data_IF_409469447739
#
_entry.id   IF_409469447739
#
_cell.length_a   1.000
_cell.length_b   1.000
_cell.length_c   1.000
_cell.angle_alpha   90.00
_cell.angle_beta   90.00
_cell.angle_gamma   90.00
#
_symmetry.space_group_name_H-M   'P 1'
#
loop_
_entity.id
_entity.type
_entity.pdbx_description
1 polymer ?
#
# COMPACT_ATOMS: atom_id res chain seq x y z
N UNK A 1 6.23 4.59 -10.93
CA UNK A 1 5.00 4.02 -10.21
C UNK A 1 4.79 5.54 -9.21
N UNK A 2 3.35 6.47 -9.49
CA UNK A 2 3.23 7.71 -8.90
C UNK A 2 2.83 7.35 -7.38
N UNK A 3 2.50 6.49 -7.08
CA UNK A 3 2.47 6.49 -5.26
C UNK A 3 3.61 6.64 -4.39
N UNK A 4 4.06 6.17 -5.22
CA UNK A 4 6.04 5.76 -4.71
C UNK A 4 6.87 7.39 -4.78
N UNK A 5 6.81 7.80 -6.41
CA UNK A 5 7.26 9.10 -6.41
C UNK A 5 6.71 10.18 -5.57
N UNK A 6 5.30 10.06 -5.26
CA UNK A 6 4.76 11.41 -4.91
C UNK A 6 4.88 11.26 -3.37
N UNK A 7 4.32 10.42 -2.76
CA UNK A 7 4.33 9.98 -1.09
C UNK A 7 5.61 9.38 -0.41
N UNK A 8 6.87 8.77 -1.10
CA UNK A 8 7.39 7.85 -0.60
C UNK A 8 8.10 8.69 0.33
N UNK A 9 9.08 8.34 1.13
CA UNK A 9 10.22 8.67 1.85
C UNK A 9 11.58 8.83 0.78
N UNK A 10 12.82 9.34 0.76
CA UNK A 10 13.46 9.60 0.14
C UNK A 10 14.27 8.77 0.08
N UNK A 11 14.38 7.69 0.57
CA UNK A 11 15.16 6.19 1.04
C UNK A 11 13.95 5.17 0.16
N UNK A 12 12.97 5.53 -0.16
CA UNK A 12 12.02 4.40 -0.74
C UNK A 12 12.28 4.65 -2.34
N UNK A 13 12.12 6.03 -2.42
CA UNK A 13 12.54 6.60 -4.00
C UNK A 13 13.50 6.07 -4.40
N UNK A 14 14.88 6.31 -3.75
CA UNK A 14 15.92 6.10 -3.98
C UNK A 14 16.32 4.83 -4.22
N UNK A 15 15.83 3.58 -3.87
CA UNK A 15 15.65 2.27 -3.64
C UNK A 15 15.40 1.79 -4.81
N UNK A 16 13.46 2.08 -4.87
CA UNK A 16 12.28 1.31 -5.72
C UNK A 16 12.67 1.89 -7.27
N UNK A 17 12.41 3.73 -7.56
CA UNK A 17 12.20 4.72 -8.78
C UNK A 17 13.25 3.64 -9.45
N UNK A 18 14.43 3.74 -9.15
CA UNK A 18 15.04 3.61 -11.30
C UNK A 18 15.22 2.32 -11.25
N UNK A 19 14.75 0.99 -10.33
CA UNK A 19 14.43 -0.30 -10.71
C UNK A 19 13.21 -0.16 -11.52
N UNK A 20 12.11 0.44 -11.16
CA UNK A 20 10.99 0.55 -11.98
C UNK A 20 11.20 1.15 -13.04
N UNK A 21 11.80 2.09 -12.86
CA UNK A 21 12.18 3.10 -14.40
C UNK A 21 12.90 2.09 -15.52
N UNK A 22 14.04 1.73 -15.30
CA UNK A 22 14.26 0.30 -16.33
C UNK A 22 13.76 -0.68 -15.90
N UNK A 23 12.69 -0.89 -15.60
CA UNK A 23 11.76 -2.08 -15.76
C UNK A 23 12.11 -3.74 -15.01
N UNK A 24 13.35 -3.31 -14.51
CA UNK A 24 13.62 -4.24 -13.33
C UNK A 24 12.64 -5.03 -12.02
N UNK A 25 11.77 -4.25 -11.77
CA UNK A 25 10.77 -4.03 -11.11
C UNK A 25 9.62 -4.14 -11.98
N UNK A 26 8.77 -4.92 -11.97
CA UNK A 26 7.53 -4.67 -11.98
C UNK A 26 6.17 -4.37 -10.71
N UNK A 27 5.66 -3.43 -10.94
CA UNK A 27 5.14 -2.67 -9.82
C UNK A 27 3.66 -3.48 -10.16
N UNK A 28 2.54 -3.41 -9.28
CA UNK A 28 1.02 -3.25 -9.21
C UNK A 28 0.56 -2.67 -8.13
N UNK A 29 -1.12 -1.93 -8.94
CA UNK A 29 -1.86 -1.46 -7.51
C UNK A 29 -2.88 -2.05 -6.86
N UNK A 30 -2.71 -2.11 -5.93
CA UNK A 30 -3.65 -3.05 -5.25
C UNK A 30 -5.18 -2.14 -4.42
N UNK A 31 -6.27 -1.58 -5.29
CA UNK A 31 -6.88 -0.99 -4.48
C UNK A 31 -7.97 -1.97 -4.28
N UNK A 32 -8.79 -1.57 -5.88
CA UNK A 32 -10.48 -2.98 -5.90
C UNK A 32 -10.50 -4.04 -5.33
N UNK A 33 -11.52 -4.35 -4.37
CA UNK A 33 -11.49 -5.64 -3.86
C UNK A 33 -13.13 -5.91 -4.66
N UNK A 34 -13.56 -7.53 -4.17
CA UNK A 34 -14.61 -7.76 -4.88
C UNK A 34 -15.73 -7.28 -4.51
N UNK A 35 -16.06 -6.79 -3.57
CA UNK A 35 -17.35 -5.84 -3.12
C UNK A 35 -17.09 -4.41 -3.25
N UNK A 36 -16.03 -4.36 -3.39
CA UNK A 36 -15.27 -2.67 -3.41
C UNK A 36 -14.61 -2.33 -4.77
N UNK A 37 -15.24 -1.54 -5.46
CA UNK A 37 -14.57 -1.01 -6.54
C UNK A 37 -14.75 0.97 -6.61
N UNK A 38 -15.84 1.20 -7.38
CA UNK A 38 -16.07 2.97 -6.73
C UNK A 38 -16.28 3.42 -5.57
N UNK A 39 -16.33 2.57 -4.09
CA UNK A 39 -16.15 2.91 -3.04
C UNK A 39 -15.22 2.44 -2.08
N UNK A 40 -14.08 2.85 -2.69
CA UNK A 40 -12.85 2.01 -1.74
C UNK A 40 -12.70 2.70 -0.54
N UNK A 41 -13.84 3.73 0.39
CA UNK A 41 -13.26 4.06 1.28
C UNK A 41 -14.43 2.92 2.61
N UNK A 42 -15.07 2.52 1.97
CA UNK A 42 -15.81 0.83 2.71
C UNK A 42 -14.89 -0.60 2.44
N UNK A 43 -13.65 -0.86 1.97
CA UNK A 43 -12.71 -1.62 1.58
C UNK A 43 -12.38 -2.27 2.88
N UNK A 44 -12.62 -3.76 2.59
CA UNK A 44 -12.48 -4.95 4.05
C UNK A 44 -11.22 -5.48 4.06
N UNK A 45 -10.10 -4.99 3.15
CA UNK A 45 -8.51 -4.90 3.66
C UNK A 45 -8.39 -4.51 5.19
N UNK A 46 -7.68 -5.00 5.86
CA UNK A 46 -7.24 -4.35 6.74
C UNK A 46 -5.88 -4.81 7.04
N UNK A 47 -5.29 -3.05 7.61
CA UNK A 47 -3.66 -2.83 8.06
C UNK A 47 -3.41 -2.86 9.63
N UNK A 48 -3.09 -3.94 10.10
CA UNK A 48 -2.57 -3.72 11.51
C UNK A 48 -1.64 -3.24 11.81
N UNK A 49 -1.06 -2.66 12.66
CA UNK A 49 0.10 -2.18 13.18
C UNK A 49 0.92 -2.85 14.20
N UNK A 50 1.71 -3.95 14.02
CA UNK A 50 2.72 -3.99 15.29
C UNK A 50 3.42 -3.27 15.98
N UNK A 51 2.95 -2.87 17.08
CA UNK A 51 4.16 -1.97 17.93
C UNK A 51 5.60 -2.64 18.17
N UNK A 52 5.73 -4.14 18.46
CA UNK A 52 6.59 -4.61 18.98
C UNK A 52 7.88 -4.43 17.58
N UNK A 53 8.00 -4.08 16.51
CA UNK A 53 8.90 -4.66 15.35
C UNK A 53 8.37 -3.78 14.26
N UNK A 54 7.23 -2.24 14.04
CA UNK A 54 6.80 -1.47 13.62
C UNK A 54 6.77 -2.10 12.41
N UNK A 55 6.06 -3.12 12.05
CA UNK A 55 5.35 -4.05 11.02
C UNK A 55 3.75 -3.52 11.20
N UNK A 56 3.59 -4.19 9.49
CA UNK A 56 1.74 -4.13 9.25
C UNK A 56 1.25 -5.61 8.93
N UNK A 57 0.37 -6.21 9.80
CA UNK A 57 -0.19 -7.66 9.25
C UNK A 57 -1.34 -7.15 8.18
N UNK A 58 -0.97 -7.07 7.20
CA UNK A 58 -1.49 -7.12 5.86
C UNK A 58 -2.88 -8.06 5.68
N UNK A 59 -4.55 -8.10 5.82
CA UNK A 59 -5.29 -9.05 6.09
C UNK A 59 -6.68 -8.71 5.16
N UNK A 60 -7.12 -9.16 3.69
CA UNK A 60 -8.13 -9.17 2.49
C UNK A 60 -7.79 -9.76 1.22
N UNK A 61 -9.03 -9.28 0.56
CA UNK A 61 -8.27 -9.83 -1.06
C UNK A 61 -9.06 -8.78 -1.35
N UNK A 62 -7.80 -8.39 -2.88
CA UNK A 62 -8.15 -7.79 -4.05
C UNK A 62 -8.00 -8.37 -4.97
N UNK A 63 -8.83 -7.95 -6.25
CA UNK A 63 -9.21 -8.41 -7.43
C UNK A 63 -9.11 -7.63 -8.86
N UNK A 64 -9.47 -8.11 -9.57
CA UNK A 64 -8.61 -6.95 -10.85
C UNK A 64 -7.74 -6.00 -10.91
N UNK A 65 -6.75 -6.90 -10.57
CA UNK A 65 -5.20 -5.82 -10.26
C UNK A 65 -4.32 -6.46 -11.14
N UNK A 66 -4.46 -5.47 -12.32
CA UNK A 66 -3.43 -5.54 -13.55
C UNK A 66 -1.68 -5.97 -13.13
N UNK A 67 -1.14 -6.66 -13.37
CA UNK A 67 0.46 -7.43 -13.52
C UNK A 67 -0.12 -8.14 -11.63
N UNK A 68 -1.04 -8.09 -11.09
CA UNK A 68 -0.51 -8.86 -9.94
C UNK A 68 -0.12 -10.23 -10.01
N UNK A 69 -0.23 -11.09 -11.38
CA UNK A 69 0.46 -12.51 -10.83
C UNK A 69 1.89 -12.68 -11.46
N UNK A 70 2.48 -11.21 -11.78
CA UNK A 70 3.96 -11.00 -12.43
C UNK A 70 4.37 -10.17 -11.62
N UNK A 71 3.94 -8.91 -10.76
CA UNK A 71 4.66 -8.34 -9.71
C UNK A 71 5.38 -8.26 -8.96
N UNK A 72 6.65 -7.93 -8.65
CA UNK A 72 7.61 -7.70 -7.92
C UNK A 72 7.42 -6.77 -6.51
N UNK A 73 6.23 -5.35 -6.47
CA UNK A 73 6.35 -4.74 -6.09
C UNK A 73 4.70 -4.66 -5.84
N UNK A 74 4.37 -4.52 -5.04
CA UNK A 74 2.34 -4.34 -4.91
C UNK A 74 2.50 -3.09 -3.91
N UNK A 75 1.38 -1.97 -4.39
CA UNK A 75 1.46 -1.02 -3.81
C UNK A 75 -0.07 -1.13 -3.22
N UNK A 76 -0.68 -1.56 -1.85
CA UNK A 76 -1.74 -1.96 -1.33
C UNK A 76 -2.66 -0.83 -0.61
N UNK A 77 -3.43 -0.94 -0.69
CA UNK A 77 -4.50 -0.31 0.08
C UNK A 77 -5.10 -1.56 1.17
N UNK A 78 -5.47 -0.75 2.29
CA UNK A 78 -5.87 -1.09 3.57
C UNK A 78 -6.22 -0.46 4.47
N UNK A 79 -7.39 -0.07 5.54
CA UNK A 79 -8.09 0.10 6.27
C UNK A 79 -7.26 0.09 7.92
N UNK A 80 -6.64 1.17 7.96
CA UNK A 80 -5.85 0.75 9.15
C UNK A 80 -6.84 1.28 10.47
N UNK A 81 -7.13 1.22 11.43
CA UNK A 81 -8.02 1.46 12.92
C UNK A 81 -6.34 2.35 13.18
N UNK A 82 -7.37 3.89 13.49
CA UNK A 82 -7.07 5.20 14.28
C UNK A 82 -5.83 5.10 15.08
N UNK A 83 -6.09 3.27 15.92
CA UNK A 83 -5.88 3.61 17.47
C UNK A 83 -4.42 2.71 16.97
N UNK A 84 -3.94 1.90 15.98
CA UNK A 84 -2.70 1.45 15.41
C UNK A 84 -1.74 2.10 14.70
N UNK A 85 -2.36 2.74 13.47
CA UNK A 85 -1.11 3.00 12.50
C UNK A 85 -0.51 4.43 12.94
N UNK A 86 -0.94 5.24 13.81
CA UNK A 86 -0.17 6.26 13.80
C UNK A 86 0.14 6.27 15.65
N UNK A 87 1.14 6.30 16.50
CA UNK A 87 1.90 6.75 17.24
C UNK A 87 1.69 8.58 16.98
N UNK A 88 0.42 8.97 18.07
CA UNK A 88 0.41 10.24 17.01
C UNK A 88 1.23 11.09 17.22
N UNK A 89 1.51 11.77 15.85
CA UNK A 89 2.42 13.69 16.18
C UNK A 89 1.57 14.45 14.86
N UNK A 90 0.76 13.48 13.36
CA UNK A 90 0.13 14.61 12.66
C UNK A 90 -1.27 14.33 12.71
N UNK A 91 -1.37 15.82 13.07
CA UNK A 91 -2.77 16.38 13.83
C UNK A 91 -3.69 16.69 12.36
N UNK A 92 -4.26 15.67 11.70
CA UNK A 92 -5.54 15.85 10.95
C UNK A 92 -6.61 15.35 11.84
N UNK A 93 -7.10 16.48 12.44
CA UNK A 93 -8.40 16.89 12.76
C UNK A 93 -9.43 16.86 11.04
#
# INVERSE_FOLDING_TARGET
>A
MHPILEFGTPAQRERLLPALARGELLGCFGLTEPNHGSDPGRMETRARHNPANGTYTLRGCKTWITNAPVADLFVVWGVCPRRTCCPAPWGWR
#
